data_IF_381101840568
#
_entry.id   IF_381101840568
#
_cell.length_a   1.000
_cell.length_b   1.000
_cell.length_c   1.000
_cell.angle_alpha   90.00
_cell.angle_beta   90.00
_cell.angle_gamma   90.00
#
_symmetry.space_group_name_H-M   'P 1'
#
loop_
_entity.id
_entity.type
_entity.pdbx_description
1 polymer ?
#
# COMPACT_ATOMS: atom_id res chain seq x y z
N UNK A 1 -2.22 -21.73 10.40
CA UNK A 1 -3.73 -21.50 10.77
C UNK A 1 -4.10 -19.94 9.66
N UNK A 2 -4.63 -20.57 8.44
CA UNK A 2 -4.18 -19.36 7.71
C UNK A 2 -5.32 -18.37 8.25
N UNK A 3 -4.99 -17.01 7.88
CA UNK A 3 -5.67 -15.39 8.35
C UNK A 3 -7.23 -15.22 7.35
N UNK A 4 -7.50 -16.62 6.18
CA UNK A 4 -8.01 -16.22 5.76
C UNK A 4 -9.53 -16.82 6.47
N UNK A 5 -9.29 -17.65 7.34
CA UNK A 5 -10.00 -18.24 7.78
C UNK A 5 -11.44 -17.67 8.56
N UNK A 6 -10.90 -16.26 9.16
CA UNK A 6 -11.75 -15.63 10.11
C UNK A 6 -12.70 -14.55 9.56
N UNK A 7 -12.59 -14.52 7.93
CA UNK A 7 -13.39 -13.92 7.18
C UNK A 7 -14.89 -14.44 7.27
N UNK A 8 -15.15 -15.65 7.02
CA UNK A 8 -16.25 -16.57 6.83
C UNK A 8 -17.11 -16.77 8.31
N UNK A 9 -17.11 -15.65 9.68
CA UNK A 9 -18.01 -16.83 10.23
C UNK A 9 -19.30 -15.66 10.23
N UNK A 10 -20.32 -16.52 9.64
CA UNK A 10 -21.38 -15.74 9.30
C UNK A 10 -22.42 -15.49 10.57
N UNK A 11 -22.50 -14.30 11.34
CA UNK A 11 -23.12 -13.89 12.25
C UNK A 11 -24.65 -13.02 11.81
N UNK A 12 -25.74 -13.77 12.35
CA UNK A 12 -26.56 -13.33 11.71
C UNK A 12 -26.91 -12.40 13.11
N UNK A 13 -26.83 -11.45 13.14
CA UNK A 13 -27.14 -10.33 13.77
C UNK A 13 -27.72 -9.04 12.89
N UNK A 14 -29.25 -9.39 12.81
CA UNK A 14 -29.82 -7.52 12.21
C UNK A 14 -30.04 -6.76 13.36
N UNK A 15 -28.85 -5.72 12.79
CA UNK A 15 -29.25 -4.54 13.61
C UNK A 15 -30.48 -3.83 12.81
N UNK A 16 -31.40 -3.76 13.44
CA UNK A 16 -32.94 -3.07 13.44
C UNK A 16 -33.13 -1.26 13.14
N UNK A 17 -32.04 -0.90 12.16
CA UNK A 17 -31.68 0.42 12.16
C UNK A 17 -33.27 1.48 12.18
N UNK A 18 -33.26 2.10 13.03
CA UNK A 18 -34.48 2.80 12.59
C UNK A 18 -33.93 4.10 11.75
N UNK A 19 -34.11 3.54 10.37
CA UNK A 19 -34.13 4.85 9.29
C UNK A 19 -34.65 5.64 9.47
N UNK A 20 -33.89 7.51 9.56
CA UNK A 20 -35.06 8.33 9.44
C UNK A 20 -35.69 8.63 8.26
N UNK A 21 -37.32 8.96 8.43
CA UNK A 21 -38.17 9.16 7.38
C UNK A 21 -37.73 9.97 6.27
N UNK A 22 -36.62 10.80 6.08
CA UNK A 22 -35.62 11.60 4.96
C UNK A 22 -34.82 10.10 4.03
N UNK A 23 -34.87 9.05 4.70
CA UNK A 23 -34.11 7.82 3.89
C UNK A 23 -35.43 6.63 3.83
N UNK A 24 -36.38 7.11 3.66
CA UNK A 24 -37.45 6.11 3.36
C UNK A 24 -38.15 6.73 2.36
N UNK A 25 -38.08 8.20 2.21
CA UNK A 25 -38.76 8.51 1.09
C UNK A 25 -37.44 8.81 -0.29
N UNK A 26 -36.06 8.72 -0.18
CA UNK A 26 -35.70 8.52 -1.33
C UNK A 26 -35.58 6.86 -1.87
N UNK A 27 -36.10 5.75 -1.44
CA UNK A 27 -36.26 4.61 -1.36
C UNK A 27 -37.55 4.55 -2.82
N UNK A 28 -38.83 5.36 -2.46
CA UNK A 28 -39.80 5.69 -3.25
C UNK A 28 -39.65 6.27 -4.66
N UNK A 29 -38.34 6.85 -4.52
CA UNK A 29 -37.24 7.16 -6.29
C UNK A 29 -36.35 6.42 -6.83
N UNK A 30 -36.24 5.63 -7.72
CA UNK A 30 -35.87 4.45 -8.26
C UNK A 30 -34.31 5.08 -8.39
N UNK A 31 -32.96 5.44 -7.34
CA UNK A 31 -31.98 6.29 -7.41
C UNK A 31 -31.35 5.15 -7.25
N UNK A 32 -30.65 4.45 -8.09
CA UNK A 32 -29.55 3.36 -8.36
C UNK A 32 -28.32 4.16 -7.75
N UNK A 33 -27.66 4.19 -6.28
CA UNK A 33 -26.79 4.48 -6.10
C UNK A 33 -25.72 3.85 -6.52
N UNK A 34 -24.51 4.63 -6.92
CA UNK A 34 -23.31 3.70 -6.99
C UNK A 34 -22.48 4.18 -6.44
N UNK A 35 -21.27 3.23 -6.53
CA UNK A 35 -19.74 3.46 -5.34
C UNK A 35 -19.52 5.07 -5.36
N UNK A 36 -19.64 5.52 -6.79
CA UNK A 36 -18.95 6.79 -6.78
C UNK A 36 -20.02 7.98 -6.46
N UNK A 37 -21.20 7.51 -6.14
CA UNK A 37 -21.89 8.77 -5.32
C UNK A 37 -21.82 8.28 -3.44
N UNK A 38 -21.62 7.36 -2.93
CA UNK A 38 -21.27 6.46 -1.44
C UNK A 38 -19.65 7.52 -1.19
N UNK A 39 -18.86 7.12 -2.18
CA UNK A 39 -17.83 7.54 -1.89
C UNK A 39 -17.05 7.79 -3.37
N UNK A 40 -16.74 8.69 -3.63
CA UNK A 40 -16.38 9.12 -4.87
C UNK A 40 -14.71 8.67 -4.67
N UNK A 41 -14.43 9.11 -3.83
CA UNK A 41 -12.84 9.22 -3.78
C UNK A 41 -12.43 7.64 -3.56
N UNK A 42 -12.67 6.49 -2.81
CA UNK A 42 -12.46 5.37 -3.13
C UNK A 42 -12.55 4.77 -4.76
N UNK A 43 -13.75 5.21 -5.16
CA UNK A 43 -14.00 4.91 -6.28
C UNK A 43 -12.60 5.65 -7.31
N UNK A 44 -12.70 6.46 -7.62
CA UNK A 44 -11.38 7.14 -8.13
C UNK A 44 -9.98 6.23 -7.90
N UNK A 45 -9.87 6.47 -6.66
CA UNK A 45 -8.64 5.24 -6.41
C UNK A 45 -8.85 4.05 -6.74
N UNK A 46 -10.02 3.52 -7.13
CA UNK A 46 -10.00 1.62 -7.42
C UNK A 46 -10.08 2.04 -8.76
N UNK A 47 -10.08 3.01 -9.74
CA UNK A 47 -10.16 3.52 -11.12
C UNK A 47 -9.01 3.31 -11.53
N UNK A 48 -7.89 4.57 -10.62
CA UNK A 48 -6.73 4.42 -11.34
C UNK A 48 -5.76 3.35 -10.89
N UNK A 49 -6.18 2.83 -10.04
CA UNK A 49 -5.54 1.10 -10.10
C UNK A 49 -5.46 0.02 -10.95
N UNK A 50 -6.96 -0.45 -11.13
CA UNK A 50 -7.76 -0.89 -12.71
C UNK A 50 -7.02 -0.29 -13.72
N UNK A 51 -7.20 0.30 -13.81
CA UNK A 51 -6.48 1.57 -15.66
C UNK A 51 -5.04 0.80 -15.20
N UNK A 52 -3.93 1.27 -13.94
CA UNK A 52 -3.09 0.80 -13.84
C UNK A 52 -2.43 -0.60 -13.97
N UNK A 53 -2.72 -1.13 -13.93
CA UNK A 53 -3.28 -2.67 -13.92
C UNK A 53 -3.19 -3.07 -15.65
N UNK A 54 -4.27 -2.77 -16.14
CA UNK A 54 -3.89 -2.44 -18.00
C UNK A 54 -2.65 -2.25 -18.50
N UNK A 55 -2.43 -0.53 -18.20
CA UNK A 55 -1.12 0.08 -18.45
C UNK A 55 0.36 -1.33 -18.51
N UNK A 56 0.02 -1.64 -17.06
CA UNK A 56 1.69 -2.40 -17.19
C UNK A 56 1.88 -4.07 -18.08
N UNK A 57 0.17 -4.49 -18.31
CA UNK A 57 0.32 -5.59 -19.56
C UNK A 57 0.41 -4.86 -20.55
N UNK A 58 0.44 -3.96 -20.76
CA UNK A 58 0.37 -2.94 -21.90
C UNK A 58 2.34 -2.71 -22.35
N UNK A 59 2.53 -3.24 -21.34
CA UNK A 59 4.18 -2.11 -20.70
C UNK A 59 4.26 -0.73 -20.53
N UNK A 60 3.34 -0.04 -20.53
CA UNK A 60 2.73 1.66 -20.10
C UNK A 60 3.38 1.92 -19.04
N UNK A 61 4.66 1.27 -18.27
CA UNK A 61 4.85 1.57 -17.28
C UNK A 61 4.86 2.83 -16.32
N UNK A 62 5.51 3.93 -17.17
CA UNK A 62 5.38 5.51 -16.88
C UNK A 62 4.17 6.01 -16.33
N UNK A 63 3.27 5.79 -17.61
CA UNK A 63 1.39 6.27 -17.13
C UNK A 63 0.87 5.10 -15.61
N UNK A 64 1.52 4.10 -15.98
CA UNK A 64 1.16 2.84 -14.54
C UNK A 64 1.57 3.41 -13.30
N UNK A 65 2.89 3.87 -13.53
CA UNK A 65 3.39 4.67 -11.99
C UNK A 65 2.69 6.21 -11.60
N UNK A 66 2.53 6.84 -12.86
CA UNK A 66 1.80 7.63 -12.23
C UNK A 66 0.33 8.13 -11.81
N UNK A 67 -0.34 6.34 -12.51
CA UNK A 67 -1.81 6.59 -11.99
C UNK A 67 -1.40 6.11 -10.40
N UNK A 68 -0.57 5.10 -10.20
CA UNK A 68 -0.80 4.34 -8.88
C UNK A 68 0.10 5.22 -7.86
N UNK A 69 0.68 6.03 -7.81
CA UNK A 69 1.41 7.50 -7.36
C UNK A 69 -0.28 8.29 -6.56
N UNK A 70 -0.90 8.55 -7.51
CA UNK A 70 -2.00 9.22 -7.32
C UNK A 70 -2.90 8.26 -6.42
N UNK A 71 -2.76 6.81 -6.35
CA UNK A 71 -3.81 5.79 -5.66
C UNK A 71 -2.96 5.84 -4.46
N UNK A 72 -1.97 6.82 -3.90
CA UNK A 72 -1.01 6.50 -2.51
C UNK A 72 -1.19 7.12 -1.88
N UNK A 73 -1.57 8.83 -2.82
CA UNK A 73 -1.66 9.93 -2.05
C UNK A 73 -3.01 10.54 -1.77
N UNK A 74 -3.61 10.79 -1.13
CA UNK A 74 -3.41 10.44 0.25
C UNK A 74 -2.95 9.30 0.52
N UNK A 75 -2.07 8.75 1.79
CA UNK A 75 -2.01 7.63 2.13
C UNK A 75 -2.99 6.52 2.91
N UNK A 76 -3.31 5.45 2.21
CA UNK A 76 -4.71 4.48 2.21
C UNK A 76 -4.12 3.39 2.55
N UNK A 77 -5.25 2.69 3.44
CA UNK A 77 -5.20 0.98 3.70
C UNK A 77 -5.12 0.31 2.63
N UNK A 78 -5.30 0.59 1.13
CA UNK A 78 -4.82 -0.20 0.17
C UNK A 78 -3.89 -0.64 -0.58
N UNK A 79 -3.34 -1.27 0.56
CA UNK A 79 -2.16 -1.78 0.61
C UNK A 79 -1.61 -2.58 -1.14
N UNK A 80 -3.00 -3.23 -1.63
CA UNK A 80 -2.53 -3.44 -3.18
C UNK A 80 -2.18 -2.06 -4.20
N UNK A 81 -2.42 -0.90 -4.08
CA UNK A 81 -1.45 0.00 -4.41
C UNK A 81 -0.13 0.28 -4.59
N UNK A 82 0.29 0.24 -3.59
CA UNK A 82 2.01 0.74 -3.23
C UNK A 82 2.63 -0.76 -3.26
N UNK A 83 1.75 -2.08 -3.27
CA UNK A 83 2.54 -3.38 -3.64
C UNK A 83 2.52 -3.23 -5.28
N UNK A 84 1.64 -2.81 -6.40
CA UNK A 84 1.83 -2.58 -7.69
C UNK A 84 2.66 -1.71 -8.35
N UNK A 85 2.96 -0.52 -7.28
CA UNK A 85 4.06 0.56 -7.90
C UNK A 85 5.38 0.15 -7.18
N UNK A 86 5.17 -0.56 -6.32
CA UNK A 86 6.57 -0.90 -5.77
C UNK A 86 7.29 -2.37 -6.90
N UNK A 87 6.55 -3.02 -7.51
CA UNK A 87 6.87 -3.54 -8.90
C UNK A 87 7.40 -2.97 -10.08
N UNK A 88 6.58 -1.52 -10.14
CA UNK A 88 7.81 -0.75 -11.43
C UNK A 88 8.56 -0.62 -10.58
N UNK A 89 8.93 -0.09 -9.42
CA UNK A 89 9.87 0.57 -8.66
C UNK A 89 10.77 -0.78 -8.57
N UNK A 90 10.73 -1.79 -8.39
CA UNK A 90 11.81 -2.35 -8.38
C UNK A 90 12.36 -3.05 -10.05
N UNK A 91 11.55 -3.27 -10.75
CA UNK A 91 12.12 -2.69 -12.53
C UNK A 91 12.82 -1.90 -12.56
N UNK A 92 12.31 -0.66 -12.50
CA UNK A 92 13.73 0.57 -12.96
C UNK A 92 14.89 0.43 -11.87
N UNK A 93 14.83 0.18 -10.49
CA UNK A 93 16.01 -0.37 -9.43
C UNK A 93 16.71 -1.19 -10.01
N UNK A 94 16.32 -2.28 -10.93
CA UNK A 94 17.74 -3.54 -12.08
C UNK A 94 17.91 -2.49 -13.02
N UNK A 95 17.10 -1.74 -13.61
CA UNK A 95 17.40 -1.06 -15.00
C UNK A 95 18.64 -0.16 -14.43
N UNK A 96 18.24 0.83 -13.35
CA UNK A 96 19.28 1.76 -12.90
C UNK A 96 20.78 1.23 -11.90
N UNK A 97 20.66 -0.16 -11.46
CA UNK A 97 21.42 -0.41 -10.76
C UNK A 97 22.67 -1.09 -12.34
N UNK A 98 22.13 -1.61 -13.09
CA UNK A 98 22.83 -1.99 -14.13
C UNK A 98 23.15 -0.94 -14.66
N UNK A 99 22.56 0.12 -15.17
CA UNK A 99 23.11 1.54 -15.63
C UNK A 99 24.09 2.02 -14.64
N UNK A 100 24.55 1.64 -13.30
CA UNK A 100 25.12 1.97 -12.28
C UNK A 100 24.75 4.03 -11.81
N UNK A 101 23.67 3.53 -12.21
CA UNK A 101 22.96 4.95 -11.65
C UNK A 101 22.07 5.28 -10.49
N UNK A 102 23.36 5.06 -9.54
CA UNK A 102 22.81 5.01 -8.05
C UNK A 102 21.66 5.65 -7.48
N UNK A 103 22.33 6.68 -7.47
CA UNK A 103 21.41 7.81 -6.75
C UNK A 103 20.14 7.53 -7.13
N UNK A 104 19.56 7.77 -8.38
CA UNK A 104 17.97 7.65 -8.63
C UNK A 104 17.46 6.34 -8.16
N UNK A 105 18.33 5.19 -7.97
CA UNK A 105 17.59 3.97 -6.89
C UNK A 105 17.43 4.45 -5.19
N UNK A 106 18.71 4.98 -4.98
CA UNK A 106 18.50 5.26 -3.50
C UNK A 106 17.52 6.05 -3.28
N UNK A 107 17.15 7.21 -3.87
CA UNK A 107 16.10 7.93 -4.04
C UNK A 107 14.47 7.27 -3.67
N UNK A 108 14.52 6.42 -5.09
CA UNK A 108 13.78 5.45 -5.11
C UNK A 108 13.25 4.77 -4.07
N UNK A 109 14.61 3.90 -3.71
CA UNK A 109 13.80 3.08 -2.50
C UNK A 109 13.90 3.73 -1.19
N UNK A 110 13.91 4.86 -1.07
CA UNK A 110 13.80 5.65 0.29
C UNK A 110 12.27 6.58 0.14
N UNK A 111 11.79 6.94 -1.35
CA UNK A 111 10.42 6.72 -1.55
C UNK A 111 9.44 5.70 -0.86
N UNK A 112 9.89 4.40 -1.82
CA UNK A 112 9.34 2.98 -1.05
C UNK A 112 9.25 2.69 0.35
N UNK A 113 10.42 3.15 1.29
CA UNK A 113 10.19 3.14 2.86
C UNK A 113 9.39 4.18 3.21
N UNK A 114 9.76 5.38 3.05
CA UNK A 114 8.79 6.52 3.26
C UNK A 114 6.63 6.24 2.85
N UNK A 115 6.81 5.37 1.70
CA UNK A 115 5.28 5.13 1.41
C UNK A 115 4.53 4.03 1.83
N UNK A 116 5.57 2.83 2.29
CA UNK A 116 5.16 2.08 3.25
C UNK A 116 5.24 1.67 4.47
N UNK A 117 5.77 2.85 5.27
CA UNK A 117 5.47 3.63 6.62
C UNK A 117 4.36 4.64 6.74
N UNK A 118 4.14 5.14 5.55
CA UNK A 118 2.66 6.06 5.64
C UNK A 118 1.52 4.83 5.38
N UNK A 119 1.55 4.18 4.90
CA UNK A 119 0.77 3.06 4.27
C UNK A 119 0.34 2.10 5.65
N UNK A 120 1.10 1.44 6.52
CA UNK A 120 1.24 1.04 7.69
C UNK A 120 0.66 1.77 8.90
N UNK A 121 0.79 3.48 8.85
CA UNK A 121 0.60 4.20 10.17
C UNK A 121 -1.28 4.28 9.62
N UNK A 122 -1.39 4.57 8.45
CA UNK A 122 -2.86 4.55 8.31
C UNK A 122 -3.77 3.34 8.41
N UNK A 123 -2.94 1.79 8.02
CA UNK A 123 -3.76 0.71 8.15
C UNK A 123 -3.54 0.59 9.84
N UNK A 124 -2.28 1.12 10.45
CA UNK A 124 -2.74 0.99 12.14
C UNK A 124 -3.50 2.19 12.28
N UNK A 125 -4.01 2.99 12.41
CA UNK A 125 -5.33 4.20 12.34
C UNK A 125 -6.53 3.69 12.05
N UNK A 126 -7.46 3.16 11.12
CA UNK A 126 -7.98 2.50 10.36
C UNK A 126 -8.53 1.40 11.27
N UNK A 127 -7.49 0.47 11.43
CA UNK A 127 -8.00 -0.84 12.17
C UNK A 127 -7.94 -0.73 13.48
N UNK A 128 -6.89 0.35 14.14
CA UNK A 128 -7.27 0.65 15.46
C UNK A 128 -8.66 1.25 16.37
N UNK A 129 -9.37 2.14 14.72
CA UNK A 129 -10.61 2.53 14.72
C UNK A 129 -11.69 0.99 15.01
N UNK A 130 -11.65 0.54 13.72
CA UNK A 130 -12.28 -0.40 13.73
C UNK A 130 -12.55 -1.52 15.08
N UNK A 131 -11.56 -2.17 15.27
CA UNK A 131 -11.29 -3.05 15.93
C UNK A 131 -11.06 -2.53 17.57
N UNK A 132 -11.70 -1.00 17.70
CA UNK A 132 -11.85 -0.44 19.50
C UNK A 132 -10.40 -0.64 20.14
N UNK A 133 -9.37 -0.79 19.80
CA UNK A 133 -8.51 -1.15 20.16
C UNK A 133 -6.94 -0.79 19.92
N UNK A 134 -6.18 -0.75 20.66
CA UNK A 134 -4.74 0.10 20.34
C UNK A 134 -4.26 -1.19 19.65
N UNK A 135 -3.60 -0.94 18.81
CA UNK A 135 -2.83 -1.93 18.36
C UNK A 135 -1.13 -1.68 18.54
N UNK A 136 0.00 -2.70 18.62
CA UNK A 136 1.02 -2.41 18.41
C UNK A 136 1.45 -1.97 17.16
N UNK A 137 2.78 -0.87 17.39
CA UNK A 137 3.47 -0.72 16.10
C UNK A 137 4.26 -1.45 15.14
N UNK A 138 3.98 -2.61 15.50
CA UNK A 138 4.80 -3.46 14.62
C UNK A 138 3.49 -4.95 14.02
N UNK A 139 2.16 -4.33 14.61
CA UNK A 139 1.17 -5.16 13.70
C UNK A 139 1.31 -5.51 12.95
N UNK A 140 1.55 -4.53 11.75
CA UNK A 140 1.52 -5.20 10.22
C UNK A 140 3.23 -5.21 9.55
N UNK A 141 4.34 -5.64 10.66
CA UNK A 141 5.52 -5.45 10.06
C UNK A 141 5.82 -6.67 9.11
N UNK A 142 4.74 -7.82 9.46
CA UNK A 142 4.88 -9.25 8.27
C UNK A 142 3.72 -8.67 7.02
N UNK A 143 3.76 -7.50 6.89
CA UNK A 143 2.42 -7.11 5.54
C UNK A 143 3.02 -5.95 5.11
N UNK A 144 4.43 -5.67 5.65
CA UNK A 144 4.94 -4.56 4.50
C UNK A 144 5.15 -4.76 2.91
N UNK A 145 5.12 -3.82 2.05
CA UNK A 145 5.25 -4.24 0.99
C UNK A 145 7.02 -4.03 0.43
N UNK A 146 7.44 -3.87 1.27
CA UNK A 146 9.18 -3.86 1.29
C UNK A 146 10.19 -4.80 1.43
N UNK A 147 10.85 -5.12 0.54
CA UNK A 147 11.14 -6.66 0.44
C UNK A 147 13.02 -6.41 0.66
N UNK A 148 13.71 -7.61 1.23
CA UNK A 148 15.02 -7.67 1.34
C UNK A 148 15.77 -7.36 0.45
N UNK A 149 15.54 -7.65 -0.92
CA UNK A 149 16.14 -7.44 -2.10
C UNK A 149 16.27 -5.40 -2.64
N UNK A 150 15.37 -5.14 -2.08
CA UNK A 150 14.92 -3.67 -2.38
C UNK A 150 16.05 -3.00 -1.14
N UNK A 151 16.19 -3.17 0.39
CA UNK A 151 17.12 -3.09 1.27
C UNK A 151 18.67 -3.07 0.58
N UNK A 152 18.81 -4.64 0.36
CA UNK A 152 20.38 -4.49 0.05
C UNK A 152 20.46 -4.07 -1.61
N UNK A 153 19.67 -3.63 -2.61
CA UNK A 153 20.02 -2.47 -3.50
C UNK A 153 20.53 -0.97 -3.16
N UNK A 154 19.58 -0.88 -1.45
CA UNK A 154 19.79 0.38 -1.20
C UNK A 154 21.46 0.53 -0.45
N UNK A 155 21.42 -1.03 -0.01
CA UNK A 155 23.07 -0.51 0.27
C UNK A 155 24.20 -0.47 -0.68
N UNK A 156 24.10 -1.45 -1.33
CA UNK A 156 24.97 -1.74 -1.96
C UNK A 156 25.29 -0.24 -3.18
N UNK A 157 23.85 0.43 -3.50
CA UNK A 157 24.15 1.78 -4.17
C UNK A 157 24.59 2.82 -2.95
N UNK A 158 23.99 2.98 -1.74
CA UNK A 158 24.51 3.92 -0.63
C UNK A 158 25.91 3.43 -0.46
N UNK A 159 27.10 2.37 -0.77
CA UNK A 159 28.20 1.87 -0.47
C UNK A 159 29.26 2.34 -1.20
N UNK A 160 28.41 2.40 -2.94
CA UNK A 160 29.32 3.19 -3.88
C UNK A 160 29.70 4.86 -3.53
N UNK A 161 28.50 5.37 -2.86
CA UNK A 161 29.18 7.19 -2.69
C UNK A 161 29.11 7.23 -1.29
N UNK A 162 29.38 6.29 -0.30
CA UNK A 162 29.80 6.38 1.22
C UNK A 162 28.79 7.25 1.99
N UNK A 163 27.31 6.80 1.46
CA UNK A 163 26.07 7.90 1.89
C UNK A 163 25.76 7.31 3.75
N UNK A 164 26.57 7.33 4.39
CA UNK A 164 26.26 6.49 5.71
C UNK A 164 25.24 6.29 5.78
N UNK A 165 24.21 7.30 5.94
CA UNK A 165 22.41 7.12 6.42
C UNK A 165 21.66 6.51 6.00
N UNK A 166 22.12 6.25 4.51
CA UNK A 166 21.44 5.03 3.90
C UNK A 166 21.88 3.79 4.07
N UNK A 167 23.40 3.64 4.07
CA UNK A 167 24.02 2.05 4.70
C UNK A 167 23.37 1.69 5.89
N UNK A 168 22.96 3.12 7.00
CA UNK A 168 22.30 2.82 8.16
C UNK A 168 21.08 2.00 8.21
N UNK A 169 20.17 2.90 7.28
CA UNK A 169 18.93 2.78 7.10
C UNK A 169 18.50 1.09 6.19
N UNK A 170 19.71 0.72 5.08
CA UNK A 170 19.34 -0.82 4.58
C UNK A 170 19.65 -1.22 5.88
N UNK A 171 20.95 -1.18 6.51
CA UNK A 171 21.29 -2.38 7.67
C UNK A 171 20.07 -2.96 8.67
N UNK A 172 19.38 -1.66 9.06
CA UNK A 172 18.26 -1.58 9.79
C UNK A 172 17.13 -2.07 8.88
N UNK A 173 16.71 -2.25 7.62
CA UNK A 173 15.69 -2.70 6.91
C UNK A 173 15.80 -4.51 6.91
N UNK A 174 17.15 -4.78 6.61
CA UNK A 174 17.88 -6.18 6.63
C UNK A 174 17.78 -6.85 7.66
N UNK A 175 17.69 -6.14 8.89
CA UNK A 175 17.96 -6.86 9.71
C UNK A 175 16.11 -7.03 10.63
N UNK A 176 15.44 -5.81 10.62
CA UNK A 176 13.90 -5.94 10.85
C UNK A 176 13.23 -7.30 9.68
N UNK A 177 13.41 -6.85 8.39
CA UNK A 177 12.80 -8.07 7.67
C UNK A 177 13.14 -9.28 7.63
N UNK A 178 14.58 -9.96 8.13
CA UNK A 178 15.23 -11.03 8.18
C UNK A 178 14.30 -11.66 10.08
N UNK A 179 14.13 -10.56 10.97
CA UNK A 179 13.39 -10.93 12.30
C UNK A 179 12.48 -11.26 11.93
N UNK A 180 11.21 -10.57 10.96
CA UNK A 180 9.96 -10.86 11.11
C UNK A 180 9.55 -12.19 9.63
N UNK A 181 10.50 -12.62 9.25
CA UNK A 181 10.19 -13.88 8.30
C UNK A 181 10.90 -14.91 8.95
N UNK A 182 11.20 -14.69 10.28
CA UNK A 182 11.50 -16.25 11.13
C UNK A 182 10.43 -16.22 12.29
N UNK A 183 9.52 -15.28 12.76
CA UNK A 183 9.00 -15.03 13.73
C UNK A 183 7.58 -15.75 12.92
#
# INVERSE_FOLDING_TARGET
MSIFSWFYKKTNHSPTVNISKEIQSLTEQNIDLTSADIDPQGTALLNNYLKAVELKKEQKLAEAEALLLLSTKPPSIYKGHYRELFKIWRRYNREDLKAKNYQALINRVVDMYKLDNEMVNEMLSYWSTQQKRKLPLNYFDKSRNLLISDAKALKVSAERFQQEKYIFLADELISNIKKNKFN
#
